data_IF_688369673095
#
_entry.id   IF_688369673095
#
_cell.length_a   1.000
_cell.length_b   1.000
_cell.length_c   1.000
_cell.angle_alpha   90.00
_cell.angle_beta   90.00
_cell.angle_gamma   90.00
#
_symmetry.space_group_name_H-M   'P 1'
#
loop_
_entity.id
_entity.type
_entity.pdbx_description
1 polymer ?
#
# COMPACT_ATOMS: atom_id res chain seq x y z
N UNK A 1 62.77 18.75 -38.43
CA UNK A 1 62.21 18.22 -37.93
C UNK A 1 60.65 18.23 -38.33
N UNK A 2 59.94 16.90 -38.17
CA UNK A 2 58.64 17.13 -39.21
C UNK A 2 57.87 18.01 -37.98
N UNK A 3 57.11 19.22 -38.77
CA UNK A 3 56.01 19.99 -37.94
C UNK A 3 54.54 19.89 -38.05
N UNK A 4 53.99 18.81 -38.26
CA UNK A 4 52.48 18.08 -38.92
C UNK A 4 52.68 17.53 -37.16
N UNK A 5 50.96 18.33 -37.13
CA UNK A 5 49.90 17.56 -36.08
C UNK A 5 49.77 15.96 -36.58
N UNK A 6 49.79 15.20 -35.72
CA UNK A 6 49.21 13.64 -36.35
C UNK A 6 47.98 13.88 -35.92
N UNK A 7 47.05 13.06 -36.53
CA UNK A 7 45.60 12.78 -36.40
C UNK A 7 45.18 12.69 -35.27
N UNK A 8 46.28 12.35 -33.87
CA UNK A 8 45.76 12.49 -32.22
C UNK A 8 45.70 13.39 -31.76
N UNK A 9 46.45 14.52 -32.39
CA UNK A 9 47.08 15.98 -32.11
C UNK A 9 45.97 17.06 -32.59
N UNK A 10 45.46 16.75 -34.06
CA UNK A 10 44.80 17.44 -34.44
C UNK A 10 43.71 18.45 -33.73
N UNK A 11 43.62 19.30 -33.75
CA UNK A 11 42.95 20.34 -32.59
C UNK A 11 41.20 20.07 -33.28
N UNK A 12 40.26 18.97 -32.27
CA UNK A 12 39.49 18.92 -32.38
C UNK A 12 38.59 19.98 -32.66
N UNK A 13 37.34 19.41 -33.42
CA UNK A 13 36.36 20.80 -33.23
C UNK A 13 35.84 20.79 -32.14
N UNK A 14 35.44 22.76 -31.43
CA UNK A 14 34.95 22.75 -30.00
C UNK A 14 33.87 22.41 -30.39
N UNK A 15 33.18 21.39 -28.97
CA UNK A 15 32.08 20.97 -28.75
C UNK A 15 31.01 22.04 -28.83
N UNK A 16 30.53 22.14 -29.86
CA UNK A 16 29.62 23.30 -30.27
C UNK A 16 28.72 23.09 -29.09
N UNK A 17 28.09 24.19 -28.53
CA UNK A 17 26.58 24.65 -27.99
C UNK A 17 25.98 23.88 -28.17
N UNK A 18 25.22 22.74 -27.76
CA UNK A 18 24.58 22.33 -27.52
C UNK A 18 22.75 22.99 -28.15
N UNK A 19 22.63 22.29 -28.99
CA UNK A 19 21.02 23.05 -29.24
C UNK A 19 20.27 23.33 -28.18
N UNK A 20 19.48 24.70 -28.50
CA UNK A 20 18.03 24.53 -27.84
C UNK A 20 16.73 23.78 -28.20
N UNK A 21 15.95 23.57 -27.26
CA UNK A 21 14.57 22.97 -27.79
C UNK A 21 14.00 23.65 -29.09
N UNK A 22 13.27 22.66 -29.89
CA UNK A 22 12.02 23.61 -30.79
C UNK A 22 11.46 23.65 -29.81
N UNK A 23 10.20 24.38 -30.70
CA UNK A 23 8.74 24.94 -30.13
C UNK A 23 8.11 23.31 -29.69
N UNK A 24 8.10 22.75 -30.55
CA UNK A 24 7.40 21.14 -30.68
C UNK A 24 7.70 20.33 -29.33
N UNK A 25 8.79 20.62 -29.35
CA UNK A 25 10.06 19.69 -28.25
C UNK A 25 9.41 20.41 -26.87
N UNK A 26 9.90 21.50 -26.94
CA UNK A 26 8.97 22.69 -25.81
C UNK A 26 7.20 22.23 -25.36
N UNK A 27 6.71 22.26 -26.31
CA UNK A 27 5.45 21.90 -25.72
C UNK A 27 5.49 20.10 -25.32
N UNK A 28 5.81 19.79 -26.07
CA UNK A 28 5.64 18.01 -25.59
C UNK A 28 6.34 17.81 -24.25
N UNK A 29 7.58 18.47 -23.61
CA UNK A 29 8.05 18.88 -22.82
C UNK A 29 7.10 19.41 -21.50
N UNK A 30 6.42 19.97 -21.58
CA UNK A 30 4.90 20.86 -20.86
C UNK A 30 4.02 19.73 -20.98
N UNK A 31 3.75 19.04 -21.85
CA UNK A 31 2.79 17.94 -21.84
C UNK A 31 3.42 16.47 -21.00
N UNK A 32 4.64 16.67 -20.50
CA UNK A 32 4.92 15.48 -19.99
C UNK A 32 4.93 15.91 -19.03
N UNK A 33 5.65 16.80 -17.97
CA UNK A 33 5.25 17.45 -17.05
C UNK A 33 4.09 17.74 -16.19
N UNK A 34 2.87 17.65 -17.67
CA UNK A 34 1.80 17.98 -16.94
C UNK A 34 1.54 16.57 -15.90
N UNK A 35 1.43 15.43 -17.12
CA UNK A 35 1.14 13.63 -16.56
C UNK A 35 2.31 13.61 -15.10
N UNK A 36 3.43 14.39 -14.98
CA UNK A 36 4.29 13.98 -13.59
C UNK A 36 3.79 14.89 -12.79
N UNK A 37 3.04 15.97 -13.16
CA UNK A 37 2.17 16.66 -11.69
C UNK A 37 1.22 16.35 -11.48
N UNK A 38 0.67 14.95 -11.95
CA UNK A 38 -0.55 14.55 -11.54
C UNK A 38 -0.15 13.70 -10.53
N UNK A 39 0.95 13.13 -10.54
CA UNK A 39 1.48 11.87 -10.04
C UNK A 39 1.35 12.34 -8.52
N UNK A 40 1.36 11.35 -7.43
CA UNK A 40 1.51 11.50 -6.06
C UNK A 40 3.04 11.61 -5.87
N UNK A 41 3.00 12.79 -4.92
CA UNK A 41 4.28 13.44 -4.54
C UNK A 41 5.39 12.90 -4.68
N UNK A 42 5.37 11.74 -4.06
CA UNK A 42 6.86 10.73 -4.10
C UNK A 42 7.22 10.51 -5.29
N UNK A 43 6.22 10.10 -6.34
CA UNK A 43 7.26 10.03 -7.75
C UNK A 43 7.52 10.87 -8.01
N UNK A 44 6.06 12.08 -8.06
CA UNK A 44 6.56 13.66 -8.96
C UNK A 44 7.92 14.04 -8.30
N UNK A 45 8.26 14.00 -7.34
CA UNK A 45 9.25 14.68 -6.41
C UNK A 45 11.19 13.68 -7.21
N UNK A 46 10.76 12.84 -7.41
CA UNK A 46 11.74 12.18 -8.17
C UNK A 46 12.14 12.46 -9.38
N UNK A 47 10.59 12.28 -10.04
CA UNK A 47 10.79 12.77 -11.38
C UNK A 47 11.13 14.27 -11.99
N UNK A 48 10.59 14.97 -11.08
CA UNK A 48 11.16 16.46 -11.36
C UNK A 48 12.35 16.88 -11.10
N UNK A 49 13.02 15.71 -9.72
CA UNK A 49 14.19 16.45 -9.47
C UNK A 49 15.35 15.76 -10.57
N UNK A 50 14.83 14.61 -10.95
CA UNK A 50 15.65 13.78 -11.94
C UNK A 50 15.93 14.91 -13.17
N UNK A 51 14.88 15.29 -13.92
CA UNK A 51 14.69 15.64 -15.00
C UNK A 51 15.75 17.28 -14.76
N UNK A 52 15.36 18.29 -13.63
CA UNK A 52 16.09 19.16 -13.45
C UNK A 52 17.65 19.17 -13.53
N UNK A 53 18.09 18.14 -12.52
CA UNK A 53 19.34 17.37 -12.53
C UNK A 53 19.77 17.37 -13.64
N UNK A 54 19.27 16.69 -14.65
CA UNK A 54 20.00 16.54 -16.13
C UNK A 54 20.30 17.66 -16.85
N UNK A 55 18.82 18.54 -17.13
CA UNK A 55 18.83 19.89 -17.47
C UNK A 55 19.49 21.00 -17.14
N UNK A 56 20.17 20.61 -15.65
CA UNK A 56 21.45 21.57 -15.48
C UNK A 56 22.79 21.39 -15.62
N UNK A 57 23.23 20.03 -15.16
CA UNK A 57 24.17 19.57 -15.72
C UNK A 57 24.38 19.34 -16.97
N UNK A 58 23.61 18.80 -17.70
CA UNK A 58 23.35 18.07 -18.97
C UNK A 58 23.48 18.61 -19.99
N UNK A 59 22.31 19.17 -20.76
CA UNK A 59 21.43 20.01 -21.59
C UNK A 59 19.86 19.74 -21.18
N UNK A 60 19.67 20.96 -21.94
CA UNK A 60 18.05 20.52 -22.42
C UNK A 60 17.26 19.77 -22.89
N UNK A 61 18.08 19.34 -24.39
CA UNK A 61 17.81 18.32 -25.03
C UNK A 61 17.90 16.95 -24.26
N UNK A 62 18.60 16.41 -23.28
CA UNK A 62 18.61 15.26 -22.43
C UNK A 62 17.74 15.26 -21.63
N UNK A 63 17.40 16.23 -21.26
CA UNK A 63 16.14 16.50 -20.14
C UNK A 63 15.12 16.22 -20.83
N UNK A 64 15.18 16.51 -22.42
CA UNK A 64 13.76 16.15 -23.32
C UNK A 64 13.56 14.78 -23.25
N UNK A 65 14.47 14.07 -23.86
CA UNK A 65 15.04 12.56 -24.10
C UNK A 65 14.59 11.79 -22.39
N UNK A 66 14.79 12.45 -21.65
CA UNK A 66 14.48 11.98 -20.80
C UNK A 66 12.87 11.96 -20.19
N UNK A 67 12.59 12.26 -20.23
CA UNK A 67 10.70 13.11 -20.10
C UNK A 67 10.22 11.99 -21.40
N UNK A 68 10.69 12.03 -22.53
CA UNK A 68 10.03 11.41 -23.71
C UNK A 68 10.40 10.03 -23.71
N UNK A 69 11.48 9.66 -23.87
CA UNK A 69 12.55 8.41 -24.06
C UNK A 69 12.74 7.37 -23.10
N UNK A 70 12.66 8.00 -21.65
CA UNK A 70 12.25 7.24 -20.37
C UNK A 70 11.20 7.12 -19.86
N UNK A 71 10.56 8.16 -19.28
CA UNK A 71 9.71 8.53 -18.49
C UNK A 71 8.34 7.97 -19.60
N UNK A 72 8.07 8.70 -20.38
CA UNK A 72 6.66 8.81 -21.13
C UNK A 72 6.80 7.13 -21.84
N UNK A 73 8.06 6.75 -22.81
CA UNK A 73 7.77 5.71 -23.31
C UNK A 73 8.25 4.16 -22.17
N UNK A 74 8.79 4.25 -20.92
CA UNK A 74 9.16 2.84 -20.15
C UNK A 74 8.60 3.48 -19.06
N UNK A 75 8.48 4.19 -18.36
CA UNK A 75 8.10 4.01 -16.73
C UNK A 75 6.38 4.43 -16.94
N UNK A 76 5.91 5.25 -17.89
CA UNK A 76 4.75 5.49 -17.48
C UNK A 76 3.45 4.34 -17.77
N UNK A 77 3.86 3.55 -19.16
CA UNK A 77 2.43 2.46 -18.90
C UNK A 77 2.94 1.42 -18.42
N UNK A 78 4.15 1.46 -17.48
CA UNK A 78 4.15 0.43 -15.75
C UNK A 78 3.82 0.83 -15.00
N UNK A 79 3.40 2.71 -14.51
CA UNK A 79 2.84 3.19 -13.62
C UNK A 79 1.44 2.71 -14.02
N UNK A 80 0.51 2.96 -15.02
CA UNK A 80 -0.38 2.65 -15.43
C UNK A 80 -1.02 1.72 -15.16
N UNK A 81 0.00 0.16 -15.82
CA UNK A 81 -0.35 -1.25 -15.24
C UNK A 81 -0.45 -0.66 -13.54
N UNK A 82 0.14 -0.10 -12.93
CA UNK A 82 -0.16 -0.71 -11.61
C UNK A 82 -1.63 0.03 -11.14
N UNK A 83 -1.79 1.18 -11.48
CA UNK A 83 -2.75 1.86 -11.21
C UNK A 83 -3.86 1.38 -11.74
N UNK A 84 -3.54 0.23 -12.76
CA UNK A 84 -5.45 -0.12 -13.40
C UNK A 84 -5.61 -1.89 -12.21
N UNK A 85 -4.26 -2.34 -12.12
CA UNK A 85 -4.31 -3.39 -11.06
C UNK A 85 -5.00 -2.65 -9.67
N UNK A 86 -5.18 -1.92 -9.29
CA UNK A 86 -5.49 -1.37 -8.14
C UNK A 86 -7.03 0.05 -8.43
N UNK A 87 -7.18 -0.12 -9.54
CA UNK A 87 -8.41 1.00 -9.40
C UNK A 87 -9.42 -0.14 -8.69
N UNK A 88 -10.38 1.23 -8.06
CA UNK A 88 -11.71 0.99 -7.53
C UNK A 88 -12.42 0.12 -8.74
N UNK A 89 -12.95 -1.07 -7.63
CA UNK A 89 -13.96 -2.08 -8.48
C UNK A 89 -15.37 -1.56 -9.00
N UNK A 90 -15.23 -0.74 -9.78
CA UNK A 90 -17.10 0.31 -9.04
C UNK A 90 -18.23 -1.23 -10.18
N UNK A 91 -17.65 -2.36 -10.95
CA UNK A 91 -18.44 -2.99 -10.95
C UNK A 91 -19.25 -3.42 -9.59
N UNK A 92 -18.36 -3.66 -8.62
CA UNK A 92 -19.15 -4.47 -7.41
C UNK A 92 -20.06 -3.56 -6.81
N UNK A 93 -19.86 -2.24 -7.31
CA UNK A 93 -20.90 -0.96 -6.48
C UNK A 93 -20.63 -0.03 -6.95
N UNK A 94 -21.69 1.03 -7.54
CA UNK A 94 -21.62 2.21 -8.21
C UNK A 94 -21.88 3.23 -6.27
N UNK A 95 -21.83 2.71 -5.33
CA UNK A 95 -22.38 3.73 -4.32
C UNK A 95 -21.44 4.89 -4.01
N UNK A 96 -19.87 4.40 -4.31
CA UNK A 96 -18.65 4.90 -3.80
C UNK A 96 -18.42 5.22 -5.20
N UNK A 97 -18.60 5.92 -6.46
CA UNK A 97 -18.57 6.44 -7.44
C UNK A 97 -18.09 7.82 -7.47
N UNK A 98 -18.54 8.79 -6.09
CA UNK A 98 -17.44 10.37 -6.01
C UNK A 98 -16.71 9.68 -5.13
N UNK A 99 -16.08 8.44 -4.95
CA UNK A 99 -14.51 8.38 -3.90
C UNK A 99 -13.61 7.54 -4.91
N UNK A 100 -13.91 7.69 -6.11
CA UNK A 100 -12.63 6.68 -7.28
C UNK A 100 -11.85 7.97 -7.05
N UNK A 101 -11.89 9.30 -7.38
CA UNK A 101 -10.53 10.46 -7.35
C UNK A 101 -10.16 10.19 -5.56
N UNK A 102 -10.36 10.11 -4.83
CA UNK A 102 -9.80 10.03 -3.57
C UNK A 102 -9.43 8.64 -3.52
N UNK A 103 -9.89 7.41 -3.86
CA UNK A 103 -8.97 5.84 -3.90
C UNK A 103 -7.93 6.07 -4.81
N UNK A 104 -8.33 6.09 -6.12
CA UNK A 104 -6.81 6.84 -7.06
C UNK A 104 -5.96 7.36 -6.26
N UNK A 105 -5.89 8.09 -5.44
CA UNK A 105 -4.49 9.03 -4.64
C UNK A 105 -4.01 8.06 -3.74
N UNK A 106 -4.59 7.14 -3.10
CA UNK A 106 -4.17 6.27 -1.79
C UNK A 106 -2.92 6.33 -1.60
N UNK A 107 -2.24 6.18 -2.86
CA UNK A 107 -0.77 5.06 -2.56
C UNK A 107 -0.04 6.94 -1.90
N UNK A 108 -0.44 8.35 -2.27
CA UNK A 108 -0.06 9.55 -1.36
C UNK A 108 -0.59 10.32 -0.29
N UNK A 109 -1.84 9.28 0.12
CA UNK A 109 -2.59 9.81 1.29
C UNK A 109 -1.90 9.70 2.66
N UNK A 110 -1.70 11.00 3.34
CA UNK A 110 -1.03 11.16 4.33
C UNK A 110 -2.37 10.21 5.70
N UNK A 111 -1.64 9.93 7.23
CA UNK A 111 -2.30 9.02 7.44
C UNK A 111 -3.96 9.69 8.07
N UNK A 112 -3.57 10.96 8.11
CA UNK A 112 -5.01 12.08 8.68
C UNK A 112 -5.97 11.83 7.50
N UNK A 113 -5.73 12.11 6.29
CA UNK A 113 -6.75 12.03 5.05
C UNK A 113 -6.76 10.78 4.95
N UNK A 114 -6.33 9.78 5.27
CA UNK A 114 -6.57 7.89 5.05
C UNK A 114 -7.41 7.82 6.63
N UNK A 115 -7.79 7.96 7.17
CA UNK A 115 -8.63 8.31 8.99
C UNK A 115 -10.11 8.74 7.98
N UNK A 116 -9.99 9.90 7.72
CA UNK A 116 -11.01 10.93 7.78
C UNK A 116 -11.61 9.72 5.98
N UNK A 117 -11.08 9.60 4.99
CA UNK A 117 -11.03 8.43 3.87
C UNK A 117 -11.84 7.58 4.53
N UNK A 118 -11.13 6.74 5.36
CA UNK A 118 -11.74 4.96 5.87
C UNK A 118 -13.19 6.16 6.74
N UNK A 119 -13.31 7.02 7.32
CA UNK A 119 -14.54 7.27 7.98
C UNK A 119 -15.72 8.01 6.86
N UNK A 120 -15.45 8.18 6.18
CA UNK A 120 -16.17 8.60 4.73
C UNK A 120 -16.90 7.16 4.46
N UNK A 121 -16.39 6.09 4.15
CA UNK A 121 -16.60 5.02 3.39
C UNK A 121 -16.90 4.07 4.40
N UNK A 122 -17.22 4.18 5.79
CA UNK A 122 -18.04 3.43 6.92
C UNK A 122 -18.87 4.10 7.22
N UNK A 123 -19.32 5.28 6.93
CA UNK A 123 -20.89 6.32 7.24
C UNK A 123 -21.49 6.09 5.99
N UNK A 124 -21.20 5.56 4.38
CA UNK A 124 -21.65 6.05 3.68
C UNK A 124 -22.39 3.97 4.22
N UNK A 125 -21.62 3.12 4.11
CA UNK A 125 -21.94 1.90 4.44
C UNK A 125 -22.88 1.82 5.62
N UNK A 126 -22.96 2.38 6.72
CA UNK A 126 -23.92 2.68 7.74
C UNK A 126 -25.10 3.22 6.80
N UNK A 127 -24.99 4.09 6.49
CA UNK A 127 -26.31 4.79 5.84
C UNK A 127 -27.38 3.70 4.94
N UNK A 128 -26.38 2.96 4.22
CA UNK A 128 -26.50 2.31 3.63
C UNK A 128 -27.39 0.92 4.08
N UNK A 129 -26.65 0.44 4.99
CA UNK A 129 -27.33 -0.71 5.64
C UNK A 129 -29.18 0.19 6.67
N UNK A 130 -28.99 1.23 7.12
CA UNK A 130 -30.10 2.20 7.56
C UNK A 130 -30.95 1.72 6.72
N UNK A 131 -30.75 2.76 5.43
CA UNK A 131 -31.77 2.49 3.92
C UNK A 131 -32.69 0.94 3.73
N UNK A 132 -31.56 0.01 3.98
CA UNK A 132 -31.85 -1.15 3.33
C UNK A 132 -32.74 -1.47 4.92
N UNK A 133 -32.33 -1.94 5.92
CA UNK A 133 -33.42 -2.06 7.58
C UNK A 133 -34.77 -1.28 6.92
N UNK A 134 -34.81 -0.04 6.56
CA UNK A 134 -36.44 0.78 6.79
C UNK A 134 -36.89 0.68 5.36
N UNK A 135 -36.44 0.19 4.43
CA UNK A 135 -36.87 -0.54 2.77
C UNK A 135 -37.26 -2.27 3.50
N UNK A 136 -36.47 -2.89 3.87
CA UNK A 136 -36.93 -4.55 4.60
C UNK A 136 -38.33 -4.38 5.44
N UNK A 137 -38.17 -3.56 6.48
CA UNK A 137 -39.23 -3.16 7.26
C UNK A 137 -40.97 -2.81 6.75
N UNK A 138 -40.80 -1.70 5.83
CA UNK A 138 -41.61 -1.41 4.87
C UNK A 138 -42.63 -2.52 4.05
N UNK A 139 -41.64 -3.37 3.72
CA UNK A 139 -42.39 -4.89 2.94
C UNK A 139 -42.90 -5.61 3.69
N UNK A 140 -42.20 -6.00 4.99
CA UNK A 140 -41.90 -7.02 6.25
C UNK A 140 -43.43 -6.82 7.47
N UNK A 141 -43.22 -5.36 7.33
CA UNK A 141 -44.56 -4.74 8.56
C UNK A 141 -43.82 -4.87 9.94
N UNK A 142 -42.82 -6.04 10.24
CA UNK A 142 -42.71 -5.57 11.28
C UNK A 142 -41.25 -5.56 11.72
N UNK A 143 -40.42 -4.95 12.60
CA UNK A 143 -38.98 -4.99 13.20
C UNK A 143 -38.35 -6.08 13.19
N UNK A 144 -39.20 -7.10 13.78
CA UNK A 144 -38.69 -8.44 14.31
C UNK A 144 -37.89 -9.17 13.16
N UNK A 145 -39.00 -9.09 11.76
CA UNK A 145 -38.27 -9.25 10.59
C UNK A 145 -37.10 -9.48 10.10
N UNK A 146 -36.24 -8.10 11.01
CA UNK A 146 -34.88 -8.15 10.31
C UNK A 146 -34.08 -9.26 10.63
N UNK A 147 -34.51 -9.94 11.76
CA UNK A 147 -33.54 -10.90 13.20
C UNK A 147 -33.80 -12.22 12.64
N UNK A 148 -34.20 -12.09 11.06
CA UNK A 148 -34.36 -13.92 10.50
C UNK A 148 -32.67 -13.80 9.76
N UNK A 149 -32.60 -15.44 9.35
CA UNK A 149 -31.55 -15.66 8.49
C UNK A 149 -30.99 -15.09 6.91
N UNK A 150 -32.71 -14.65 6.56
CA UNK A 150 -33.08 -14.39 5.12
C UNK A 150 -32.46 -12.58 5.51
N UNK A 151 -33.63 -12.24 6.00
CA UNK A 151 -33.07 -10.65 6.16
C UNK A 151 -31.85 -10.40 7.05
N UNK A 152 -30.90 -10.98 6.93
CA UNK A 152 -29.01 -10.71 7.74
C UNK A 152 -28.76 -10.86 6.05
N UNK A 153 -28.28 -12.38 6.18
CA UNK A 153 -28.21 -12.74 4.36
C UNK A 153 -28.15 -11.88 3.73
N UNK A 154 -29.91 -11.05 3.18
CA UNK A 154 -29.97 -9.52 2.21
C UNK A 154 -29.09 -8.42 2.93
N UNK A 155 -28.98 -7.88 4.06
CA UNK A 155 -28.72 -6.76 4.46
C UNK A 155 -27.03 -7.07 3.81
N UNK A 156 -26.36 -7.85 4.78
CA UNK A 156 -24.84 -8.15 4.68
C UNK A 156 -24.58 -8.62 2.89
N UNK A 157 -25.48 -9.47 2.33
CA UNK A 157 -25.43 -9.01 0.90
C UNK A 157 -24.71 -7.65 -0.02
N UNK A 158 -25.91 -7.04 0.72
CA UNK A 158 -25.31 -5.55 -0.22
C UNK A 158 -24.39 -4.89 0.43
N UNK A 159 -24.53 -4.48 1.87
CA UNK A 159 -23.17 -4.10 2.55
C UNK A 159 -22.34 -4.62 1.94
N UNK A 160 -21.72 -5.90 2.23
CA UNK A 160 -20.67 -6.49 2.18
C UNK A 160 -20.41 -6.31 0.20
N UNK A 161 -21.09 -6.39 -0.24
CA UNK A 161 -21.06 -6.44 -2.05
C UNK A 161 -20.46 -4.95 -2.33
N UNK A 162 -21.04 -3.66 -1.47
CA UNK A 162 -21.20 -2.62 -1.83
C UNK A 162 -19.50 -2.24 -1.50
N UNK A 163 -18.60 -2.72 -0.33
CA UNK A 163 -17.30 -2.87 -0.19
C UNK A 163 -15.87 -3.23 -0.66
N UNK A 164 -16.74 -4.19 -1.28
CA UNK A 164 -15.98 -4.53 -2.52
C UNK A 164 -15.13 -3.90 -3.55
N UNK A 165 -16.23 -2.99 -3.45
CA UNK A 165 -15.61 -1.61 -4.40
C UNK A 165 -14.09 -1.52 -4.24
N UNK A 166 -13.95 -1.01 -2.86
CA UNK A 166 -12.41 -0.98 -2.68
C UNK A 166 -11.17 -2.46 -2.70
N UNK A 167 -11.65 -3.26 -3.52
CA UNK A 167 -10.69 -4.41 -3.67
C UNK A 167 -10.37 -5.42 -2.10
N UNK A 168 -11.29 -4.82 -1.25
CA UNK A 168 -11.07 -6.19 0.22
C UNK A 168 -12.22 -7.35 -0.31
N UNK A 169 -12.22 -8.39 0.70
CA UNK A 169 -13.16 -9.41 0.61
C UNK A 169 -13.09 -9.26 2.11
N UNK A 170 -14.73 -8.88 2.07
CA UNK A 170 -15.60 -8.73 3.25
C UNK A 170 -15.53 -10.12 4.44
N UNK A 171 -15.63 -10.07 5.18
CA UNK A 171 -15.95 -11.32 6.65
C UNK A 171 -16.87 -12.13 5.89
N UNK A 172 -17.08 -13.19 5.96
CA UNK A 172 -17.96 -14.57 5.53
C UNK A 172 -18.18 -14.73 4.15
N UNK A 173 -18.06 -13.81 3.17
CA UNK A 173 -18.27 -13.46 2.33
C UNK A 173 -18.48 -14.99 1.41
N UNK A 174 -17.37 -16.17 1.19
CA UNK A 174 -17.31 -17.11 0.66
C UNK A 174 -18.99 -18.18 1.08
N UNK A 175 -18.93 -17.80 2.78
CA UNK A 175 -20.22 -18.89 3.15
C UNK A 175 -21.42 -18.27 2.75
N UNK A 176 -21.63 -16.73 2.83
CA UNK A 176 -22.61 -16.11 1.97
C UNK A 176 -22.92 -16.19 1.03
N UNK A 177 -22.00 -16.64 0.17
CA UNK A 177 -22.15 -16.84 -1.45
C UNK A 177 -22.20 -18.62 -1.89
N UNK A 178 -22.42 -19.04 -0.71
CA UNK A 178 -23.17 -20.76 -0.62
C UNK A 178 -24.31 -20.72 0.10
N UNK A 179 -24.98 -19.66 0.53
CA UNK A 179 -26.34 -20.39 1.35
C UNK A 179 -25.76 -20.25 2.81
N UNK A 180 -24.73 -20.42 3.43
CA UNK A 180 -24.36 -20.86 4.49
C UNK A 180 -23.76 -19.62 5.79
N UNK A 181 -24.51 -18.67 5.36
CA UNK A 181 -24.03 -17.38 6.56
C UNK A 181 -25.39 -17.60 8.13
N UNK A 182 -24.72 -17.61 8.62
CA UNK A 182 -25.76 -17.37 10.26
C UNK A 182 -26.14 -16.06 10.41
N UNK A 183 -27.08 -15.55 11.28
CA UNK A 183 -27.23 -14.41 12.07
C UNK A 183 -26.63 -13.62 12.19
N UNK A 184 -25.73 -14.29 13.54
CA UNK A 184 -24.30 -13.85 14.13
C UNK A 184 -23.14 -13.19 13.19
N UNK A 185 -23.22 -14.18 12.15
CA UNK A 185 -22.13 -14.15 11.29
C UNK A 185 -22.05 -12.84 10.61
N UNK A 186 -23.71 -12.54 10.12
CA UNK A 186 -24.03 -11.17 9.16
C UNK A 186 -23.93 -10.11 10.04
N UNK A 187 -24.03 -10.22 11.43
CA UNK A 187 -23.94 -9.13 12.55
C UNK A 187 -22.24 -8.53 12.63
N UNK A 188 -21.89 -9.58 13.15
CA UNK A 188 -20.65 -9.84 13.29
C UNK A 188 -19.59 -8.98 12.02
N UNK A 189 -19.98 -9.29 10.24
CA UNK A 189 -19.26 -8.87 9.40
C UNK A 189 -19.98 -7.25 9.13
N UNK A 190 -21.06 -7.24 9.42
CA UNK A 190 -21.34 -5.75 8.96
C UNK A 190 -20.95 -4.89 10.42
N UNK A 191 -21.14 -5.09 11.93
CA UNK A 191 -20.43 -4.29 12.50
C UNK A 191 -18.78 -3.90 12.22
N UNK A 192 -18.45 -4.47 11.73
CA UNK A 192 -16.94 -4.77 11.31
C UNK A 192 -16.59 -3.70 10.20
N UNK A 193 -17.84 -3.43 8.95
CA UNK A 193 -17.65 -2.52 8.03
C UNK A 193 -18.16 -1.35 8.44
N UNK A 194 -18.73 -1.17 9.31
CA UNK A 194 -19.12 0.29 10.43
C UNK A 194 -17.87 0.65 11.17
N UNK A 195 -17.00 -0.33 11.42
CA UNK A 195 -15.89 0.53 11.97
C UNK A 195 -14.63 0.72 11.08
N UNK A 196 -14.61 2.49 11.32
CA UNK A 196 -13.74 3.38 10.62
C UNK A 196 -12.29 2.59 10.93
N UNK A 197 -11.64 2.64 12.01
CA UNK A 197 -10.85 1.82 12.38
C UNK A 197 -10.44 0.55 11.77
N UNK A 198 -11.00 -0.09 11.08
CA UNK A 198 -11.08 -1.05 10.80
C UNK A 198 -10.52 -1.04 9.40
N UNK A 199 -11.56 -0.15 8.57
CA UNK A 199 -10.90 0.15 7.61
C UNK A 199 -10.28 0.72 7.36
N UNK A 200 -9.57 1.51 8.25
CA UNK A 200 -7.59 2.31 8.45
C UNK A 200 -6.61 1.27 8.29
N UNK A 201 -7.12 0.34 9.00
CA UNK A 201 -6.11 -0.65 8.49
C UNK A 201 -5.89 -1.72 7.49
N UNK A 202 -7.02 -1.54 6.63
CA UNK A 202 -7.21 -2.30 5.05
C UNK A 202 -6.43 -1.05 4.40
N UNK A 203 -7.08 -0.14 4.12
CA UNK A 203 -6.55 1.30 3.83
C UNK A 203 -5.25 1.20 3.73
N UNK A 204 -4.25 1.13 4.67
CA UNK A 204 -3.21 1.14 5.33
C UNK A 204 -2.50 0.08 4.26
N UNK A 205 -2.60 -1.00 4.71
CA UNK A 205 -1.89 -2.25 3.80
C UNK A 205 -2.23 -2.25 2.63
N UNK A 206 -3.06 -1.29 1.63
CA UNK A 206 -3.34 -1.45 0.11
C UNK A 206 -2.55 -0.22 -0.03
N UNK A 207 -2.46 0.90 0.78
CA UNK A 207 -1.30 2.28 -0.04
C UNK A 207 -0.09 1.83 0.35
N UNK A 208 0.10 0.76 1.45
CA UNK A 208 1.63 0.31 1.65
C UNK A 208 2.32 -0.24 -0.07
N UNK A 209 1.53 -1.62 -0.02
CA UNK A 209 1.46 -2.36 -1.58
C UNK A 209 1.72 -1.46 -2.59
N UNK A 210 0.56 -0.28 -2.75
CA UNK A 210 0.40 0.30 -4.14
C UNK A 210 1.76 0.79 -4.29
N UNK A 211 1.81 1.59 -3.27
CA UNK A 211 3.16 2.43 -3.16
C UNK A 211 4.78 1.96 -3.13
N UNK A 212 4.54 0.83 -3.18
CA UNK A 212 5.73 0.04 -3.29
C UNK A 212 5.95 -0.50 -4.89
N UNK A 213 4.85 -1.05 -4.88
CA UNK A 213 4.42 -1.14 -6.57
C UNK A 213 4.43 -0.20 -7.21
N UNK A 214 4.48 0.94 -7.31
CA UNK A 214 4.69 2.01 -7.71
C UNK A 214 6.17 2.07 -7.82
N UNK A 215 7.09 1.86 -7.01
CA UNK A 215 8.44 2.17 -6.50
C UNK A 215 9.34 1.37 -7.28
N UNK A 216 8.88 -0.19 -7.28
CA UNK A 216 9.13 -1.21 -8.35
C UNK A 216 8.97 -0.98 -9.47
N UNK A 217 8.04 -0.50 -10.25
CA UNK A 217 7.66 0.20 -11.44
C UNK A 217 8.23 0.52 -11.90
N UNK A 218 8.62 1.49 -11.18
CA UNK A 218 9.68 3.27 -11.73
C UNK A 218 11.06 2.85 -11.55
N UNK A 219 11.50 1.43 -11.24
CA UNK A 219 12.92 1.21 -11.10
C UNK A 219 13.35 1.29 -9.28
N UNK A 220 12.96 2.09 -8.74
CA UNK A 220 13.32 2.40 -7.12
C UNK A 220 13.92 1.52 -6.33
N UNK A 221 13.12 0.09 -7.27
CA UNK A 221 13.60 -1.30 -6.77
C UNK A 221 14.62 -2.03 -7.47
N UNK A 222 16.08 -2.34 -7.15
CA UNK A 222 16.89 -3.31 -8.04
C UNK A 222 18.08 -3.62 -7.30
N UNK A 223 18.87 -4.32 -7.90
CA UNK A 223 20.03 -4.73 -7.77
C UNK A 223 21.07 -3.34 -7.14
N UNK A 224 21.22 -2.31 -8.32
CA UNK A 224 22.22 -1.32 -8.12
C UNK A 224 21.87 -0.65 -6.90
N UNK A 225 20.47 -0.27 -6.58
CA UNK A 225 19.71 0.81 -5.72
C UNK A 225 19.23 0.14 -4.71
N UNK A 226 18.37 -0.39 -4.42
CA UNK A 226 17.77 -1.12 -3.21
C UNK A 226 17.06 -2.56 -3.82
N UNK A 227 17.86 -3.85 -3.55
CA UNK A 227 17.85 -4.75 -4.07
C UNK A 227 16.12 -5.27 -3.46
N UNK A 228 15.81 -5.13 -2.38
CA UNK A 228 14.51 -6.23 -2.18
C UNK A 228 13.07 -5.35 -1.76
N UNK A 229 13.52 -4.35 -1.52
CA UNK A 229 12.27 -3.36 -1.04
C UNK A 229 12.76 -1.76 -1.27
N UNK A 230 11.71 -0.75 -1.42
CA UNK A 230 12.33 0.60 -1.35
C UNK A 230 13.29 1.19 -0.25
N UNK A 231 13.66 1.54 0.04
CA UNK A 231 13.96 3.21 0.96
C UNK A 231 13.12 3.36 1.68
N UNK A 232 11.76 3.66 1.23
CA UNK A 232 10.99 3.83 1.70
C UNK A 232 9.87 2.95 2.61
N UNK A 233 9.85 1.67 2.70
CA UNK A 233 9.54 0.42 2.95
C UNK A 233 10.57 -0.04 4.28
N UNK A 234 11.69 0.27 4.07
CA UNK A 234 12.99 0.18 5.07
C UNK A 234 12.46 0.69 6.03
N UNK A 235 12.43 2.38 5.73
CA UNK A 235 12.22 3.42 7.02
C UNK A 235 11.34 3.18 7.99
N UNK A 236 10.00 2.80 7.10
CA UNK A 236 8.44 2.41 7.82
C UNK A 236 9.10 1.23 8.68
N UNK A 237 9.11 0.45 8.28
CA UNK A 237 9.54 -1.19 8.83
C UNK A 237 10.77 -0.72 10.04
N UNK A 238 11.52 0.30 10.22
CA UNK A 238 12.31 0.97 11.40
C UNK A 238 11.46 1.13 11.95
N UNK A 239 11.30 2.34 11.56
CA UNK A 239 10.23 3.28 12.17
C UNK A 239 9.18 2.49 13.22
N UNK A 240 8.41 1.75 12.47
CA UNK A 240 7.46 1.06 13.38
C UNK A 240 8.29 0.37 14.59
N UNK A 241 9.68 -0.57 14.34
CA UNK A 241 10.05 -1.23 15.59
C UNK A 241 10.91 -0.50 16.36
N UNK A 242 10.89 0.81 16.09
CA UNK A 242 11.61 2.27 16.95
C UNK A 242 10.46 2.16 17.82
N UNK A 243 9.24 2.75 17.40
CA UNK A 243 7.80 2.63 18.06
C UNK A 243 7.26 1.74 19.00
N UNK A 244 7.41 0.38 18.59
CA UNK A 244 7.20 -0.74 18.88
C UNK A 244 8.12 -0.95 20.61
N UNK A 245 9.56 -0.73 20.37
CA UNK A 245 10.72 -0.05 21.44
C UNK A 245 10.51 0.44 22.56
N UNK A 246 10.16 2.02 22.12
CA UNK A 246 10.27 2.58 22.34
C UNK A 246 8.74 2.75 23.71
N UNK A 247 7.28 1.85 22.92
CA UNK A 247 6.21 2.02 23.98
C UNK A 247 6.93 0.61 24.64
N UNK A 248 7.18 -0.12 24.50
CA UNK A 248 7.66 -1.38 25.33
C UNK A 248 8.58 -1.21 26.59
N UNK A 249 9.71 -0.08 26.46
CA UNK A 249 10.25 0.60 27.05
C UNK A 249 9.57 1.63 27.73
N UNK A 250 7.91 1.88 27.72
CA UNK A 250 7.68 2.78 28.60
C UNK A 250 6.13 2.25 29.18
N UNK A 251 6.18 0.60 29.15
CA UNK A 251 5.06 0.07 29.67
C UNK A 251 5.86 -1.19 31.16
N UNK A 252 5.22 -1.21 32.16
CA UNK A 252 5.76 -2.21 33.17
C UNK A 252 4.41 -3.18 33.22
N UNK A 253 4.75 -3.99 33.92
CA UNK A 253 4.05 -4.98 34.01
C UNK A 253 3.20 -5.26 35.97
N UNK A 254 2.53 -4.94 35.79
CA UNK A 254 1.69 -4.72 37.69
C UNK A 254 1.09 -6.47 37.79
N UNK A 255 1.51 -7.54 38.82
CA UNK A 255 0.70 -8.01 39.76
C UNK A 255 -0.69 -7.65 40.41
N UNK A 256 -1.40 -8.29 39.63
CA UNK A 256 -3.22 -6.74 40.78
C UNK A 256 -2.92 -7.22 42.22
N UNK A 257 -2.31 -8.88 42.10
CA UNK A 257 -2.86 -8.96 43.36
C UNK A 257 -1.72 -8.31 44.58
N UNK A 258 -0.40 -8.64 44.36
CA UNK A 258 0.73 -8.49 45.39
C UNK A 258 1.14 -6.82 44.65
N UNK A 259 0.64 -6.05 43.92
CA UNK A 259 1.35 -4.70 43.21
C UNK A 259 2.70 -4.85 42.78
N UNK A 260 3.65 -6.18 43.13
CA UNK A 260 4.70 -6.02 41.85
C UNK A 260 5.02 -5.62 40.83
N UNK A 261 5.71 -4.66 40.30
CA UNK A 261 5.70 -3.90 38.90
C UNK A 261 7.26 -4.89 38.05
N UNK A 262 7.38 -5.55 36.95
CA UNK A 262 8.16 -5.43 36.68
C UNK A 262 8.55 -5.10 35.23
N UNK A 263 9.31 -4.23 34.72
CA UNK A 263 9.88 -3.86 33.19
C UNK A 263 9.02 -4.72 31.82
N UNK A 264 8.14 -4.60 31.69
CA UNK A 264 7.71 -5.05 30.24
C UNK A 264 8.69 -5.69 29.38
N UNK A 265 9.82 -4.41 29.03
CA UNK A 265 10.92 -4.55 27.63
C UNK A 265 11.67 -5.68 28.27
N UNK A 266 12.00 -5.73 29.57
CA UNK A 266 13.33 -6.90 30.34
C UNK A 266 11.92 -8.29 29.75
N UNK A 267 11.10 -8.65 30.15
CA UNK A 267 10.31 -9.46 30.22
C UNK A 267 10.32 -9.90 28.38
N UNK A 268 9.88 -9.07 27.48
CA UNK A 268 10.09 -9.62 26.66
C UNK A 268 11.16 -9.79 25.89
N UNK A 269 12.60 -9.12 25.88
CA UNK A 269 13.54 -9.45 25.65
C UNK A 269 14.27 -10.82 26.17
N UNK A 270 13.74 -11.74 27.42
CA UNK A 270 14.34 -12.52 28.05
C UNK A 270 13.22 -13.56 27.37
N UNK A 271 12.05 -13.68 26.24
CA UNK A 271 11.32 -14.04 26.05
C UNK A 271 11.56 -14.59 24.08
N UNK A 272 11.24 -15.56 23.59
CA UNK A 272 10.39 -16.49 22.97
C UNK A 272 10.86 -15.08 21.30
N UNK A 273 9.76 -13.81 21.94
CA UNK A 273 9.53 -12.78 21.33
C UNK A 273 10.84 -12.04 21.06
N UNK A 274 11.84 -12.27 21.60
CA UNK A 274 13.34 -11.79 21.06
C UNK A 274 13.83 -12.97 19.68
N UNK A 275 13.94 -12.45 18.91
CA UNK A 275 14.41 -13.35 17.30
C UNK A 275 15.55 -14.36 17.71
N UNK A 276 16.35 -13.85 18.91
CA UNK A 276 17.82 -14.44 19.19
C UNK A 276 17.38 -15.53 19.92
N UNK A 277 16.71 -15.55 21.22
CA UNK A 277 15.70 -16.68 21.73
C UNK A 277 14.93 -17.58 20.96
N UNK A 278 14.32 -16.79 20.13
CA UNK A 278 13.40 -17.59 19.24
C UNK A 278 14.30 -18.52 18.41
N UNK A 279 15.64 -17.87 17.65
CA UNK A 279 16.11 -19.09 16.64
C UNK A 279 16.89 -20.07 17.46
N UNK A 280 17.44 -19.74 19.12
CA UNK A 280 18.05 -21.07 19.42
C UNK A 280 16.79 -22.20 20.22
N UNK A 281 15.56 -21.53 20.28
CA UNK A 281 14.61 -22.39 20.37
C UNK A 281 14.26 -23.65 19.38
N UNK A 282 14.10 -22.59 18.19
CA UNK A 282 13.84 -23.55 17.02
C UNK A 282 15.06 -24.38 16.73
N UNK A 283 16.30 -24.24 16.95
CA UNK A 283 17.29 -25.20 16.68
C UNK A 283 17.29 -26.38 17.71
N UNK A 284 16.98 -26.11 19.15
CA UNK A 284 16.78 -27.25 20.29
C UNK A 284 15.25 -27.83 19.88
N UNK A 285 14.62 -27.25 19.08
CA UNK A 285 13.14 -27.89 18.68
C UNK A 285 13.61 -29.09 17.51
N UNK A 286 14.30 -28.40 16.58
CA UNK A 286 14.53 -29.21 15.39
C UNK A 286 15.51 -30.43 15.51
N UNK A 287 16.47 -30.10 16.56
CA UNK A 287 17.68 -31.48 17.02
C UNK A 287 16.91 -32.27 18.10
N UNK A 288 15.71 -31.89 18.94
CA UNK A 288 14.93 -32.89 19.74
C UNK A 288 13.77 -33.33 18.31
N UNK A 289 13.35 -32.89 17.97
CA UNK A 289 12.96 -34.01 16.63
C UNK A 289 13.93 -35.11 15.84
N UNK A 290 14.78 -34.45 15.38
CA UNK A 290 15.63 -34.91 14.74
C UNK A 290 16.23 -36.35 15.25
N UNK A 291 16.28 -36.37 16.65
CA UNK A 291 16.55 -36.96 17.60
C UNK A 291 15.70 -37.90 17.87
N UNK A 292 14.24 -37.34 17.81
CA UNK A 292 13.41 -38.95 18.16
C UNK A 292 13.03 -39.18 17.24
N UNK A 293 12.93 -38.77 15.71
CA UNK A 293 13.06 -39.54 14.59
C UNK A 293 14.06 -40.67 13.93
N UNK A 294 15.22 -40.27 14.43
CA UNK A 294 16.35 -41.42 14.78
C UNK A 294 16.49 -42.51 15.54
N UNK A 295 15.56 -42.54 16.50
CA UNK A 295 15.30 -43.08 17.39
C UNK A 295 13.46 -44.10 17.35
N UNK A 296 13.02 -43.54 16.48
CA UNK A 296 11.68 -44.30 15.78
C UNK A 296 12.26 -44.90 14.41
N UNK A 297 13.10 -44.89 13.89
CA UNK A 297 13.79 -45.52 12.63
C UNK A 297 13.30 -44.99 11.40
N UNK A 298 12.44 -43.48 11.66
CA UNK A 298 12.43 -42.82 10.43
C UNK A 298 13.43 -42.55 9.54
N UNK A 299 14.43 -42.03 9.86
CA UNK A 299 15.29 -41.56 9.49
C UNK A 299 16.96 -42.22 9.80
#
# INVERSE_FOLDING_TARGET
AFAGAYAWNAPREAVGRERPLTRDEMRQVQGVLSTINRLPYFLRSLFTSRYDYIRRNKSPVHGFYFLTSTFQRRLWPRIERVNQRHEMNTDASLLFLAERDHYARLPGMNDKELKKFAARISSQLFMMYEELCDAWVDVHGEKESLFTDEAQAHLYGHVAGAARAFNISPLYWKKYRKGQMTTRQAYSAIARLFNDEWWTHQLKGQRMRWHEALLIAVGEVNKDRSPYASKHAIRDVRARRQANLEFLKSCDLENRETGERIDLISKVMGSISNPEIRRMELMNTIAGIERYAAAEGDV
#
